data_IF_248082229129
#
_entry.id   IF_248082229129
#
_cell.length_a   1.000
_cell.length_b   1.000
_cell.length_c   1.000
_cell.angle_alpha   90.00
_cell.angle_beta   90.00
_cell.angle_gamma   90.00
#
_symmetry.space_group_name_H-M   'P 1'
#
loop_
_entity.id
_entity.type
_entity.pdbx_description
1 polymer ?
#
# COMPACT_ATOMS: atom_id res chain seq x y z
N UNK A 1 -17.41 -14.63 25.90
CA UNK A 1 -17.94 -14.77 24.37
C UNK A 1 -16.54 -15.03 23.49
N UNK A 2 -16.88 -15.82 22.26
CA UNK A 2 -15.93 -15.43 21.33
C UNK A 2 -15.99 -15.02 20.65
N UNK A 3 -14.51 -14.23 20.13
CA UNK A 3 -14.77 -13.42 19.36
C UNK A 3 -15.42 -13.63 18.20
N UNK A 4 -16.00 -12.34 17.19
CA UNK A 4 -16.20 -12.26 16.14
C UNK A 4 -16.12 -11.24 15.08
N UNK A 5 -14.84 -11.39 14.79
CA UNK A 5 -14.40 -11.00 13.41
C UNK A 5 -14.83 -10.60 12.08
N UNK A 6 -15.34 -9.65 11.63
CA UNK A 6 -15.12 -9.72 10.14
C UNK A 6 -14.58 -9.35 9.40
N UNK A 7 -14.06 -9.75 7.86
CA UNK A 7 -13.41 -9.09 6.89
C UNK A 7 -14.19 -8.89 5.93
N UNK A 8 -14.31 -7.78 5.54
CA UNK A 8 -14.89 -7.04 4.36
C UNK A 8 -13.97 -6.85 3.15
N UNK A 9 -14.30 -7.45 1.85
CA UNK A 9 -13.44 -6.88 0.84
C UNK A 9 -14.66 -6.63 -0.48
N UNK A 10 -14.12 -5.39 -1.23
CA UNK A 10 -15.27 -4.91 -1.88
C UNK A 10 -14.60 -5.36 -3.19
N UNK A 11 -15.46 -6.08 -3.65
CA UNK A 11 -15.72 -7.24 -5.24
C UNK A 11 -14.78 -5.75 -6.47
N UNK A 12 -13.26 -6.46 -7.06
CA UNK A 12 -12.86 -5.50 -7.92
C UNK A 12 -13.16 -4.01 -7.93
N UNK A 13 -12.87 -3.65 -6.44
CA UNK A 13 -13.05 -2.23 -6.33
C UNK A 13 -13.15 -1.36 -7.42
N UNK A 14 -12.14 -1.10 -7.84
CA UNK A 14 -11.84 0.39 -8.54
C UNK A 14 -12.32 -0.22 -9.72
N UNK A 15 -12.61 -1.10 -10.90
CA UNK A 15 -13.44 -1.18 -11.62
C UNK A 15 -14.75 -1.23 -11.44
N UNK A 16 -15.43 -1.66 -10.02
CA UNK A 16 -16.42 -1.68 -10.44
C UNK A 16 -16.92 -0.09 -9.59
N UNK A 17 -16.35 0.76 -9.28
CA UNK A 17 -16.54 2.61 -9.06
C UNK A 17 -16.52 2.92 -10.38
N UNK A 18 -15.52 2.89 -11.68
CA UNK A 18 -15.46 3.13 -12.65
C UNK A 18 -17.14 2.66 -13.37
N UNK A 19 -17.08 1.40 -13.64
CA UNK A 19 -18.20 1.35 -14.38
C UNK A 19 -19.75 1.55 -13.51
N UNK A 20 -19.86 2.05 -11.93
CA UNK A 20 -20.66 2.73 -11.74
C UNK A 20 -21.22 4.13 -12.29
N UNK A 21 -19.64 5.03 -11.96
CA UNK A 21 -19.72 6.27 -12.32
C UNK A 21 -19.56 6.14 -14.10
N UNK A 22 -19.63 5.30 -14.59
CA UNK A 22 -20.00 5.27 -16.38
C UNK A 22 -20.93 4.27 -16.62
N UNK A 23 -21.69 3.78 -17.02
CA UNK A 23 -23.22 3.18 -16.86
C UNK A 23 -22.80 2.36 -18.32
N UNK A 24 -21.95 2.78 -19.30
CA UNK A 24 -21.74 2.52 -20.53
C UNK A 24 -20.46 1.00 -20.41
N UNK A 25 -19.64 1.31 -19.21
CA UNK A 25 -18.95 0.17 -18.98
C UNK A 25 -19.67 -1.11 -18.40
N UNK A 26 -21.19 -1.01 -18.23
CA UNK A 26 -21.72 -2.14 -17.51
C UNK A 26 -21.58 -3.40 -18.16
N UNK A 27 -21.04 -4.47 -17.80
CA UNK A 27 -21.54 -5.93 -17.94
C UNK A 27 -20.30 -5.92 -19.03
N UNK A 28 -19.22 -5.19 -19.73
CA UNK A 28 -18.03 -5.02 -20.27
C UNK A 28 -17.13 -5.57 -19.68
N UNK A 29 -15.95 -6.09 -20.34
CA UNK A 29 -15.07 -5.95 -20.06
C UNK A 29 -14.00 -5.40 -19.52
N UNK A 30 -13.61 -4.51 -18.42
CA UNK A 30 -12.91 -3.16 -18.08
C UNK A 30 -11.64 -3.60 -17.43
N UNK A 31 -10.95 -3.15 -17.45
CA UNK A 31 -9.45 -2.58 -16.34
C UNK A 31 -9.02 -1.26 -16.38
N UNK A 32 -8.74 -0.75 -15.17
CA UNK A 32 -8.60 0.30 -14.28
C UNK A 32 -6.61 -0.08 -14.75
N UNK A 33 -6.05 0.59 -15.63
CA UNK A 33 -4.89 0.96 -16.22
C UNK A 33 -3.99 2.14 -15.58
N UNK A 34 -2.62 1.99 -15.58
CA UNK A 34 -1.90 3.05 -15.49
C UNK A 34 -1.87 3.59 -16.79
N UNK A 35 -1.26 4.57 -17.38
CA UNK A 35 -0.56 5.46 -18.56
C UNK A 35 0.65 4.09 -19.35
N UNK A 36 0.53 3.91 -20.33
CA UNK A 36 1.45 3.13 -21.12
C UNK A 36 2.66 3.52 -21.54
N UNK A 37 2.32 4.86 -21.79
CA UNK A 37 3.14 5.93 -22.52
C UNK A 37 3.76 6.63 -21.38
N UNK A 38 4.15 6.56 -20.11
CA UNK A 38 4.58 6.79 -18.92
C UNK A 38 5.80 5.64 -17.99
N UNK A 39 5.50 4.39 -18.74
CA UNK A 39 5.67 2.79 -18.64
C UNK A 39 5.07 2.40 -17.15
N UNK A 40 3.87 2.68 -16.73
CA UNK A 40 2.66 2.46 -16.01
C UNK A 40 1.98 2.29 -16.13
N UNK A 41 2.05 1.50 -17.61
CA UNK A 41 1.05 0.36 -18.24
C UNK A 41 0.65 -0.93 -17.73
N UNK A 42 -0.04 -0.97 -16.44
CA UNK A 42 -0.35 -2.32 -15.94
C UNK A 42 -1.91 -2.42 -14.97
N UNK A 43 -2.33 -3.56 -15.20
CA UNK A 43 -3.66 -3.44 -14.87
C UNK A 43 -3.38 -3.26 -13.28
N UNK A 44 -4.33 -2.56 -12.91
CA UNK A 44 -4.42 -2.27 -11.27
C UNK A 44 -5.90 -3.08 -10.66
N UNK A 45 -7.08 -2.89 -11.35
CA UNK A 45 -7.93 -3.45 -11.11
C UNK A 45 -8.68 -3.94 -12.75
N UNK A 46 -9.37 -5.21 -12.34
CA UNK A 46 -10.38 -5.62 -13.15
C UNK A 46 -11.80 -5.98 -13.01
N UNK A 47 -12.79 -5.87 -13.66
CA UNK A 47 -14.18 -6.11 -13.47
C UNK A 47 -13.82 -7.92 -13.81
N UNK A 48 -15.12 -8.51 -12.77
CA UNK A 48 -15.55 -9.69 -12.84
C UNK A 48 -15.11 -10.17 -14.51
N UNK A 49 -15.85 -9.71 -15.69
CA UNK A 49 -15.72 -10.21 -16.80
C UNK A 49 -14.34 -10.04 -17.79
N UNK A 50 -13.95 -9.19 -17.29
CA UNK A 50 -12.32 -9.32 -17.40
C UNK A 50 -11.78 -10.31 -16.78
N UNK A 51 -11.61 -10.73 -15.22
CA UNK A 51 -10.94 -11.69 -15.16
C UNK A 51 -11.53 -12.92 -15.22
N UNK A 52 -12.77 -12.98 -15.91
CA UNK A 52 -13.02 -14.56 -16.80
C UNK A 52 -12.39 -14.53 -17.99
N UNK A 53 -11.93 -13.65 -18.27
CA UNK A 53 -11.17 -13.75 -19.86
C UNK A 53 -9.91 -14.33 -19.56
N UNK A 54 -9.04 -14.23 -18.21
CA UNK A 54 -7.85 -14.50 -17.68
C UNK A 54 -6.82 -13.41 -17.16
N UNK A 55 -7.44 -11.55 -17.40
CA UNK A 55 -6.67 -10.90 -17.02
C UNK A 55 -6.33 -10.95 -15.58
N UNK A 56 -5.55 -10.81 -15.32
CA UNK A 56 -4.24 -10.38 -13.87
C UNK A 56 -4.18 -9.40 -13.70
N UNK A 57 -3.81 -8.40 -12.15
CA UNK A 57 -3.63 -7.42 -11.53
C UNK A 57 -2.33 -7.69 -11.60
N UNK A 58 -1.54 -6.66 -12.48
CA UNK A 58 0.22 -6.55 -12.67
C UNK A 58 0.43 -6.79 -13.94
N UNK A 59 -0.96 -7.40 -14.27
CA UNK A 59 -0.36 -7.84 -16.24
C UNK A 59 -0.56 -6.53 -17.22
N UNK A 60 0.49 -5.82 -17.89
CA UNK A 60 1.33 -5.46 -18.98
C UNK A 60 -0.13 -5.20 -19.49
N UNK A 61 -0.27 -3.69 -19.74
CA UNK A 61 -1.89 -3.38 -20.77
C UNK A 61 -2.07 -4.23 -22.33
N UNK A 62 -0.36 -3.92 -22.89
CA UNK A 62 -0.83 -5.37 -24.44
C UNK A 62 -1.08 -6.43 -24.18
N UNK A 63 -0.69 -7.13 -23.16
CA UNK A 63 -0.39 -8.32 -22.73
C UNK A 63 -2.27 -8.66 -22.10
N UNK A 64 -2.79 -7.97 -21.42
CA UNK A 64 -4.26 -7.88 -21.31
C UNK A 64 -4.86 -7.49 -22.10
N UNK A 65 -4.86 -7.12 -23.53
CA UNK A 65 -5.65 -7.03 -25.02
C UNK A 65 -4.80 -8.05 -25.61
N UNK A 66 -4.02 -9.22 -25.60
CA UNK A 66 -4.12 -10.09 -25.78
C UNK A 66 -4.85 -10.95 -25.41
N UNK A 67 -4.89 -11.39 -24.33
CA UNK A 67 -6.60 -12.19 -23.41
C UNK A 67 -7.30 -11.72 -23.85
N UNK A 68 -7.87 -10.67 -23.73
CA UNK A 68 -9.36 -10.05 -24.39
C UNK A 68 -9.03 -9.02 -25.46
N UNK A 69 -9.25 -9.07 -26.51
CA UNK A 69 -9.20 -7.99 -27.36
C UNK A 69 -10.34 -6.68 -27.07
N UNK A 70 -11.65 -7.17 -26.80
CA UNK A 70 -12.47 -6.25 -26.54
C UNK A 70 -12.13 -5.27 -24.82
N UNK A 71 -11.24 -5.36 -24.64
CA UNK A 71 -10.70 -5.48 -22.95
C UNK A 71 -10.84 -3.62 -23.39
N UNK A 72 -11.87 -3.12 -22.24
CA UNK A 72 -11.78 -1.33 -21.88
C UNK A 72 -11.08 -1.08 -21.16
N UNK A 73 -10.03 -0.18 -21.25
CA UNK A 73 -8.61 0.53 -20.59
C UNK A 73 -9.25 1.71 -20.54
N UNK A 74 -9.44 1.61 -18.58
CA UNK A 74 -9.73 3.24 -18.26
C UNK A 74 -8.33 3.59 -17.11
N UNK A 75 -8.06 5.26 -17.47
CA UNK A 75 -7.75 5.93 -16.32
C UNK A 75 -7.54 5.77 -14.63
N UNK A 76 -7.11 5.25 -13.46
CA UNK A 76 -7.59 5.44 -12.49
C UNK A 76 -8.24 6.89 -11.97
N UNK A 77 -9.50 6.92 -11.35
CA UNK A 77 -9.97 8.15 -10.86
C UNK A 77 -9.58 8.03 -9.05
N UNK A 78 -8.43 8.04 -8.68
CA UNK A 78 -8.32 7.64 -7.07
C UNK A 78 -8.70 8.73 -6.50
N UNK A 79 -9.51 9.72 -6.59
CA UNK A 79 -10.41 10.65 -5.42
C UNK A 79 -11.29 10.14 -5.53
N UNK A 80 -12.07 9.30 -6.51
CA UNK A 80 -13.17 8.68 -5.93
C UNK A 80 -12.90 7.21 -5.39
N UNK A 81 -11.86 6.82 -5.60
CA UNK A 81 -11.63 5.86 -4.82
C UNK A 81 -11.91 5.99 -3.56
N UNK A 82 -10.78 6.96 -2.71
CA UNK A 82 -10.96 7.27 -1.70
C UNK A 82 -12.63 7.71 -1.04
N UNK A 83 -13.20 8.79 -2.26
CA UNK A 83 -14.71 8.91 -1.52
C UNK A 83 -15.63 7.49 -1.09
N UNK A 84 -15.30 6.40 -1.99
CA UNK A 84 -16.06 5.50 -1.88
C UNK A 84 -15.92 4.34 -0.85
N UNK A 85 -14.48 4.84 -0.33
CA UNK A 85 -13.54 3.56 0.61
C UNK A 85 -13.81 4.06 1.85
N UNK A 86 -14.43 5.92 1.70
CA UNK A 86 -15.04 6.53 2.94
C UNK A 86 -15.88 6.24 3.33
N UNK A 87 -17.18 5.87 2.06
CA UNK A 87 -18.47 5.80 2.21
C UNK A 87 -18.43 4.28 3.30
N UNK A 88 -17.95 3.43 2.75
CA UNK A 88 -18.07 2.05 2.96
C UNK A 88 -17.54 1.98 4.35
N UNK A 89 -16.77 2.53 4.75
CA UNK A 89 -16.35 2.61 6.41
C UNK A 89 -17.41 3.49 7.29
N UNK A 90 -17.91 4.39 6.61
CA UNK A 90 -18.87 5.08 7.89
C UNK A 90 -20.23 4.28 7.62
N UNK A 91 -20.31 3.26 6.48
CA UNK A 91 -21.26 2.09 6.91
C UNK A 91 -20.73 0.84 8.01
N UNK A 92 -19.43 0.52 8.29
CA UNK A 92 -18.98 0.00 8.79
C UNK A 92 -18.92 0.69 10.34
N UNK A 93 -19.02 1.47 10.21
CA UNK A 93 -18.84 2.11 11.94
C UNK A 93 -19.89 2.30 12.56
N UNK A 94 -21.11 2.39 12.26
CA UNK A 94 -22.80 2.34 12.33
C UNK A 94 -22.71 0.93 13.44
N UNK A 95 -22.12 -0.06 12.57
CA UNK A 95 -22.28 -1.31 13.53
C UNK A 95 -20.95 -1.91 14.72
N UNK A 96 -19.77 -0.95 14.33
CA UNK A 96 -18.74 -1.18 15.71
C UNK A 96 -17.76 0.10 15.45
N UNK A 97 -16.95 0.58 16.51
CA UNK A 97 -15.91 2.08 16.57
C UNK A 97 -14.20 0.83 16.19
N UNK A 98 -14.82 -0.23 16.49
CA UNK A 98 -13.40 -1.62 16.03
C UNK A 98 -13.41 -1.97 14.64
N UNK A 99 -13.33 -0.80 13.54
CA UNK A 99 -12.61 -0.95 12.32
C UNK A 99 -11.57 -0.68 11.78
N UNK A 100 -10.63 -1.43 11.43
CA UNK A 100 -9.39 -1.48 10.79
C UNK A 100 -9.46 -1.41 9.31
N UNK A 101 -8.89 -0.42 9.04
CA UNK A 101 -8.96 -0.70 7.34
C UNK A 101 -7.37 -1.20 7.05
N UNK A 102 -7.63 -2.15 6.59
CA UNK A 102 -6.33 -2.98 5.84
C UNK A 102 -5.84 -2.60 4.11
N UNK A 103 -6.88 -2.23 3.54
CA UNK A 103 -6.92 -1.05 2.13
C UNK A 103 -7.53 0.02 2.09
N UNK A 104 -7.50 0.10 0.48
CA UNK A 104 -8.74 1.13 0.67
C UNK A 104 -10.34 0.69 0.42
N UNK A 105 -10.21 -0.99 -0.37
CA UNK A 105 -11.55 -1.84 -0.39
C UNK A 105 -11.73 -2.79 0.48
N UNK A 106 -10.49 -2.85 1.53
CA UNK A 106 -10.60 -4.06 2.84
C UNK A 106 -10.71 -3.28 4.22
N UNK A 107 -11.76 -4.01 4.68
CA UNK A 107 -11.50 -3.75 6.36
C UNK A 107 -11.90 -4.93 7.35
N UNK A 108 -10.84 -4.99 8.81
CA UNK A 108 -11.62 -5.64 9.65
C UNK A 108 -12.66 -5.40 10.88
N UNK A 109 -13.41 -5.67 10.98
CA UNK A 109 -14.30 -5.34 12.16
C UNK A 109 -14.45 -6.29 12.98
N UNK A 110 -14.60 -5.78 14.60
CA UNK A 110 -15.14 -6.28 15.93
C UNK A 110 -16.12 -6.56 15.76
N UNK A 111 -17.00 -6.89 15.69
CA UNK A 111 -18.73 -7.21 15.97
C UNK A 111 -19.50 -7.84 17.34
N UNK A 112 -18.19 -8.27 18.22
CA UNK A 112 -18.29 -9.27 19.08
C UNK A 112 -19.54 -8.66 20.20
N UNK A 113 -19.22 -7.20 20.79
CA UNK A 113 -20.16 -6.80 21.84
C UNK A 113 -21.16 -6.60 20.96
N UNK A 114 -21.40 -6.06 19.27
CA UNK A 114 -22.47 -5.77 18.88
C UNK A 114 -23.45 -6.28 18.59
N UNK A 115 -23.25 -7.70 18.76
CA UNK A 115 -24.00 -8.81 18.47
C UNK A 115 -25.50 -9.32 19.18
N UNK A 116 -25.51 -7.96 20.31
CA UNK A 116 -26.54 -7.80 21.32
C UNK A 116 -27.21 -6.47 20.48
N UNK A 117 -27.08 -5.98 19.98
CA UNK A 117 -27.55 -4.94 18.92
C UNK A 117 -28.15 -5.24 17.48
N UNK A 118 -27.37 -6.16 16.74
CA UNK A 118 -27.50 -5.99 15.59
C UNK A 118 -27.58 -7.63 15.02
N UNK A 119 -27.77 -8.38 15.97
CA UNK A 119 -27.84 -9.82 16.21
C UNK A 119 -26.89 -10.65 15.39
N UNK A 120 -26.45 -11.73 14.76
CA UNK A 120 -24.99 -12.82 14.62
C UNK A 120 -24.12 -12.18 13.99
N UNK A 121 -23.16 -12.32 14.09
CA UNK A 121 -21.96 -12.02 13.20
C UNK A 121 -22.23 -12.16 11.37
N UNK A 122 -23.33 -13.12 11.43
CA UNK A 122 -23.60 -13.76 10.03
C UNK A 122 -24.77 -12.33 9.53
N UNK A 123 -25.49 -12.21 10.67
CA UNK A 123 -26.63 -11.65 10.51
C UNK A 123 -26.36 -9.96 10.06
N UNK A 124 -25.26 -9.85 11.14
CA UNK A 124 -24.38 -8.14 10.76
C UNK A 124 -23.45 -7.80 9.12
N UNK A 125 -23.45 -9.52 8.76
CA UNK A 125 -22.42 -9.07 7.61
C UNK A 125 -23.71 -9.28 6.35
N UNK A 126 -24.77 -10.19 6.33
CA UNK A 126 -25.91 -9.68 5.45
C UNK A 126 -26.38 -8.65 5.56
N UNK A 127 -26.39 -7.79 6.56
CA UNK A 127 -27.06 -6.30 6.92
C UNK A 127 -25.82 -5.01 5.55
N UNK A 128 -24.84 -5.46 6.11
CA UNK A 128 -23.58 -4.61 5.28
C UNK A 128 -23.92 -4.87 3.97
N UNK A 129 -23.37 -6.25 3.81
CA UNK A 129 -23.45 -6.61 2.27
C UNK A 129 -24.81 -5.84 1.61
N UNK A 130 -25.88 -6.31 1.91
CA UNK A 130 -27.48 -5.64 1.64
C UNK A 130 -26.77 -3.85 1.79
N UNK A 131 -26.59 -3.32 2.70
CA UNK A 131 -26.37 -1.86 2.17
C UNK A 131 -25.20 -1.23 1.08
N UNK A 132 -24.14 -2.06 1.50
CA UNK A 132 -23.26 -1.94 0.64
C UNK A 132 -23.59 -1.51 -1.21
N UNK A 133 -24.72 -2.66 -1.79
CA UNK A 133 -25.54 -2.76 -2.39
C UNK A 133 -26.27 -1.76 -2.84
N UNK A 134 -26.95 -1.31 -1.62
CA UNK A 134 -28.40 -0.59 -1.96
C UNK A 134 -27.72 1.11 -2.01
N UNK A 135 -26.91 1.28 -1.13
CA UNK A 135 -26.83 2.77 -0.77
C UNK A 135 -25.14 3.35 -1.51
N UNK A 136 -24.75 2.22 -1.93
CA UNK A 136 -22.90 2.41 -2.59
C UNK A 136 -23.27 1.64 -4.19
N UNK A 137 -23.56 0.73 -4.16
CA UNK A 137 -24.08 -0.16 -5.90
C UNK A 137 -22.70 -0.92 -5.90
N UNK A 138 -21.82 -0.89 -4.52
CA UNK A 138 -20.67 -2.14 -4.44
C UNK A 138 -21.42 -3.44 -3.83
N UNK A 139 -20.72 -4.56 -4.57
CA UNK A 139 -20.87 -5.64 -3.52
C UNK A 139 -19.33 -5.99 -2.95
N UNK A 140 -19.62 -6.93 -1.79
CA UNK A 140 -18.43 -7.03 -1.03
C UNK A 140 -18.55 -8.60 -0.98
N UNK A 141 -17.31 -9.26 -0.71
CA UNK A 141 -16.99 -10.73 0.16
C UNK A 141 -16.58 -10.48 1.55
N UNK A 142 -17.61 -10.78 2.65
CA UNK A 142 -17.17 -10.97 4.26
C UNK A 142 -17.01 -12.50 4.38
N UNK A 143 -15.52 -12.31 5.19
CA UNK A 143 -15.05 -13.80 6.06
C UNK A 143 -15.91 -13.15 7.53
N UNK A 144 -16.32 -14.12 7.60
CA UNK A 144 -16.51 -14.40 9.25
C UNK A 144 -15.67 -15.54 10.21
N UNK A 145 -14.80 -15.39 11.57
CA UNK A 145 -14.45 -15.64 11.88
C UNK A 145 -13.92 -15.60 13.20
N UNK A 146 -13.23 -16.00 14.31
CA UNK A 146 -12.92 -15.78 15.53
C UNK A 146 -11.34 -14.97 15.57
N UNK A 147 -10.81 -14.72 14.77
CA UNK A 147 -9.55 -14.33 14.48
C UNK A 147 -9.37 -13.24 13.06
N UNK A 148 -8.63 -12.29 13.11
CA UNK A 148 -8.20 -11.67 11.78
C UNK A 148 -7.89 -12.51 10.35
N UNK A 149 -6.90 -13.27 10.80
CA UNK A 149 -6.54 -14.46 9.82
C UNK A 149 -7.44 -15.01 8.84
N UNK A 150 -7.96 -15.87 9.70
CA UNK A 150 -9.57 -16.47 9.34
C UNK A 150 -10.85 -15.81 8.39
N UNK A 151 -10.95 -14.74 9.18
CA UNK A 151 -11.53 -13.52 8.77
C UNK A 151 -11.31 -13.41 7.28
N UNK A 152 -10.15 -13.03 7.07
CA UNK A 152 -9.52 -12.70 6.02
C UNK A 152 -9.68 -13.53 4.76
N UNK A 153 -9.07 -14.93 5.64
CA UNK A 153 -8.85 -16.08 4.55
C UNK A 153 -10.74 -16.90 3.94
N UNK A 154 -11.63 -16.24 4.83
CA UNK A 154 -12.79 -16.59 4.41
C UNK A 154 -13.50 -15.41 3.81
N UNK A 155 -13.07 -14.25 3.32
CA UNK A 155 -13.43 -13.10 2.58
C UNK A 155 -13.30 -13.66 0.88
N UNK A 156 -11.36 -14.46 0.96
CA UNK A 156 -11.30 -14.53 -0.09
C UNK A 156 -11.29 -16.16 -0.96
N UNK A 157 -11.89 -17.12 0.36
CA UNK A 157 -12.62 -18.40 0.18
C UNK A 157 -13.55 -18.25 -1.41
N UNK A 158 -14.70 -17.24 -1.52
CA UNK A 158 -15.58 -17.17 -2.13
C UNK A 158 -15.72 -15.97 -2.91
N UNK A 159 -15.56 -15.64 -4.10
CA UNK A 159 -16.35 -13.97 -4.94
C UNK A 159 -16.14 -14.28 -6.28
N UNK A 160 -17.03 -13.53 -6.57
CA UNK A 160 -17.83 -11.93 -5.75
C UNK A 160 -18.93 -12.59 -4.94
N UNK A 161 -19.40 -11.48 -4.08
CA UNK A 161 -20.35 -10.94 -3.65
C UNK A 161 -20.83 -12.45 -2.77
N UNK A 162 -20.27 -12.78 -1.55
CA UNK A 162 -20.57 -13.96 -0.89
C UNK A 162 -20.49 -13.76 0.67
N UNK A 163 -20.50 -14.22 1.32
CA UNK A 163 -20.37 -14.91 2.95
C UNK A 163 -19.48 -15.89 3.35
N UNK A 164 -18.86 -15.99 3.88
CA UNK A 164 -18.01 -17.20 3.98
C UNK A 164 -17.90 -16.85 5.79
N UNK A 165 -18.19 -17.92 7.03
CA UNK A 165 -18.13 -18.38 7.69
C UNK A 165 -17.27 -19.24 8.45
N UNK A 166 -16.40 -19.34 9.32
CA UNK A 166 -15.08 -20.31 9.69
C UNK A 166 -14.80 -20.32 10.80
N UNK A 167 -16.13 -21.18 11.69
CA UNK A 167 -16.47 -21.23 12.91
C UNK A 167 -15.19 -21.94 13.46
N UNK A 168 -14.72 -21.56 14.91
CA UNK A 168 -14.10 -22.20 15.64
C UNK A 168 -13.98 -23.87 15.66
N UNK A 169 -15.43 -24.36 15.76
CA UNK A 169 -15.86 -25.86 15.76
C UNK A 169 -15.27 -27.03 14.47
N UNK A 170 -14.73 -26.30 13.46
CA UNK A 170 -14.65 -26.64 11.84
C UNK A 170 -13.60 -26.04 11.11
N UNK A 171 -12.93 -24.81 11.53
CA UNK A 171 -12.04 -24.46 10.94
C UNK A 171 -10.75 -25.16 10.13
N UNK A 172 -10.21 -26.10 11.40
CA UNK A 172 -9.16 -27.44 10.48
C UNK A 172 -9.89 -27.69 9.17
N UNK A 173 -10.73 -28.22 9.35
CA UNK A 173 -11.55 -29.12 8.23
C UNK A 173 -11.65 -27.89 7.09
N UNK A 174 -11.83 -26.62 7.41
CA UNK A 174 -12.05 -25.91 6.05
C UNK A 174 -10.55 -25.04 5.68
N UNK A 175 -10.18 -25.12 6.42
CA UNK A 175 -8.75 -24.06 6.72
C UNK A 175 -7.36 -25.12 6.03
N UNK A 176 -7.04 -26.20 6.81
CA UNK A 176 -6.51 -27.11 7.07
C UNK A 176 -5.67 -26.90 5.46
N UNK A 177 -6.97 -27.78 4.29
CA UNK A 177 -6.76 -28.47 2.90
C UNK A 177 -6.72 -27.36 1.83
N UNK A 178 -6.29 -26.22 2.42
CA UNK A 178 -5.72 -25.10 1.60
C UNK A 178 -4.52 -24.93 1.63
N UNK A 179 -3.98 -24.18 0.03
CA UNK A 179 -2.87 -24.53 -0.18
C UNK A 179 -2.25 -23.15 1.06
N UNK A 180 -0.84 -23.52 0.77
CA UNK A 180 -0.02 -22.67 2.45
C UNK A 180 -0.05 -20.89 1.32
N UNK A 181 0.20 -20.48 0.50
CA UNK A 181 -0.02 -19.32 -0.56
C UNK A 181 -1.20 -18.71 -0.16
N UNK A 182 -2.62 -19.58 0.08
CA UNK A 182 -3.33 -18.40 0.69
C UNK A 182 -3.09 -18.01 2.03
N UNK A 183 -2.33 -18.31 2.73
CA UNK A 183 -2.49 -17.85 4.14
C UNK A 183 -1.75 -16.51 4.12
N UNK A 184 -2.25 -15.33 5.14
CA UNK A 184 -1.80 -14.53 4.90
C UNK A 184 -0.60 -14.09 4.83
N UNK A 185 0.02 -13.23 4.27
CA UNK A 185 1.81 -13.05 4.49
C UNK A 185 2.45 -14.44 3.94
N UNK A 186 1.74 -15.90 3.74
CA UNK A 186 2.65 -16.28 2.51
C UNK A 186 3.04 -16.12 1.03
N UNK A 187 3.77 -14.85 0.97
CA UNK A 187 4.25 -14.74 -0.33
C UNK A 187 4.77 -15.48 -1.04
N UNK A 188 4.92 -15.59 -2.73
CA UNK A 188 5.39 -15.79 -3.12
C UNK A 188 6.99 -16.85 -2.80
N UNK A 189 7.84 -16.05 -2.56
CA UNK A 189 9.06 -16.48 -2.41
C UNK A 189 8.91 -17.49 -0.64
N UNK A 190 8.61 -17.09 -0.14
CA UNK A 190 8.15 -17.92 1.43
C UNK A 190 7.23 -19.33 0.61
N UNK A 191 6.39 -19.58 -0.38
CA UNK A 191 5.63 -20.14 -0.58
C UNK A 191 6.35 -21.19 -1.59
N UNK A 192 7.68 -20.52 -2.15
CA UNK A 192 8.63 -21.51 -3.09
C UNK A 192 9.34 -22.36 -1.82
N UNK A 193 9.35 -21.72 -1.07
CA UNK A 193 10.59 -22.34 0.17
C UNK A 193 9.84 -23.54 0.75
N UNK A 194 8.91 -23.40 1.29
CA UNK A 194 7.80 -24.14 2.07
C UNK A 194 7.90 -25.61 0.84
N UNK A 195 7.10 -25.15 -0.19
CA UNK A 195 6.76 -26.47 -1.15
C UNK A 195 8.04 -26.96 -1.65
N UNK A 196 9.47 -26.60 -1.52
CA UNK A 196 10.65 -27.07 -1.66
C UNK A 196 11.13 -28.39 -0.39
N UNK A 197 10.50 -28.01 0.99
CA UNK A 197 10.41 -28.87 1.61
C UNK A 197 9.42 -29.68 1.97
N UNK A 198 8.07 -29.83 0.51
CA UNK A 198 6.96 -31.15 0.95
C UNK A 198 5.84 -30.47 1.50
N UNK A 199 5.82 -28.64 2.10
CA UNK A 199 4.92 -27.97 2.51
C UNK A 199 3.88 -27.75 1.10
N UNK A 200 2.73 -27.95 0.87
CA UNK A 200 1.77 -27.75 0.40
C UNK A 200 0.33 -26.57 0.74
N UNK A 201 0.30 -27.25 2.02
CA UNK A 201 -1.01 -26.91 2.52
C UNK A 201 -0.67 -26.19 3.90
N UNK A 202 -2.04 -25.61 4.12
CA UNK A 202 -2.02 -24.54 5.44
C UNK A 202 -1.76 -25.93 6.83
N UNK A 203 -2.62 -26.73 6.69
CA UNK A 203 -2.29 -28.13 7.61
C UNK A 203 -0.86 -28.91 7.15
N UNK A 204 -0.57 -29.00 6.07
CA UNK A 204 0.78 -28.93 6.77
C UNK A 204 1.97 -28.25 7.54
N UNK A 205 1.80 -26.93 6.87
CA UNK A 205 2.58 -26.90 7.91
C UNK A 205 2.38 -26.14 9.19
N UNK A 206 0.62 -26.39 10.10
CA UNK A 206 0.44 -26.34 10.83
C UNK A 206 1.13 -27.67 11.75
N UNK A 207 1.38 -28.96 11.02
CA UNK A 207 1.37 -29.99 11.43
C UNK A 207 3.31 -30.10 11.89
N UNK A 208 3.77 -28.70 11.26
CA UNK A 208 5.38 -28.99 11.35
C UNK A 208 6.74 -28.80 12.15
N UNK A 209 7.08 -29.17 12.73
CA UNK A 209 7.62 -28.90 14.28
C UNK A 209 8.32 -27.35 14.20
N UNK A 210 8.03 -26.70 15.43
CA UNK A 210 8.24 -25.58 15.57
C UNK A 210 9.52 -25.18 15.26
N UNK A 211 10.51 -25.58 15.73
CA UNK A 211 12.44 -25.52 15.64
C UNK A 211 12.37 -25.09 14.18
N UNK A 212 11.94 -26.58 13.29
CA UNK A 212 12.07 -26.78 12.13
C UNK A 212 11.81 -25.35 11.13
N UNK A 213 10.23 -24.69 11.27
CA UNK A 213 9.92 -24.04 11.08
C UNK A 213 10.63 -22.30 10.94
N UNK A 214 11.18 -22.36 12.20
CA UNK A 214 12.05 -21.22 12.96
C UNK A 214 13.39 -21.29 12.33
N UNK A 215 14.17 -22.43 11.37
CA UNK A 215 15.53 -22.68 11.13
C UNK A 215 15.20 -22.13 9.18
N UNK A 216 13.86 -22.63 8.65
CA UNK A 216 13.83 -22.53 7.61
C UNK A 216 13.64 -21.34 6.91
N UNK A 217 12.47 -20.35 8.00
CA UNK A 217 12.10 -18.82 7.76
C UNK A 217 12.20 -18.17 8.85
N UNK A 218 12.92 -18.63 9.72
CA UNK A 218 12.85 -17.46 11.09
C UNK A 218 11.58 -16.73 11.71
N UNK A 219 11.89 -15.62 12.15
CA UNK A 219 10.54 -15.11 12.59
C UNK A 219 9.08 -15.23 11.98
N UNK A 220 9.25 -14.85 10.93
CA UNK A 220 8.64 -14.80 9.56
C UNK A 220 7.61 -16.61 9.45
N UNK A 221 8.47 -17.43 9.97
CA UNK A 221 8.10 -19.09 9.55
C UNK A 221 7.06 -19.02 10.95
N UNK A 222 7.68 -18.59 12.11
CA UNK A 222 6.93 -18.44 13.86
C UNK A 222 5.79 -18.35 13.55
N UNK A 223 5.56 -17.39 13.15
CA UNK A 223 4.32 -16.27 12.58
C UNK A 223 3.26 -16.62 11.65
N UNK A 224 3.33 -17.53 10.95
CA UNK A 224 3.11 -18.34 9.95
C UNK A 224 2.25 -19.49 10.50
N UNK A 225 3.49 -20.48 11.29
CA UNK A 225 3.04 -21.30 11.85
C UNK A 225 1.81 -21.38 12.77
N UNK A 226 2.04 -20.17 13.38
CA UNK A 226 1.03 -19.81 14.69
C UNK A 226 -0.19 -19.29 13.90
N UNK A 227 -0.16 -18.58 13.04
CA UNK A 227 -1.65 -18.35 11.69
C UNK A 227 -2.10 -19.60 11.38
N UNK A 228 -1.30 -21.05 11.18
CA UNK A 228 -1.70 -22.22 10.68
C UNK A 228 -2.28 -22.65 11.58
N UNK A 229 -2.15 -22.39 12.87
CA UNK A 229 -2.44 -23.16 13.88
C UNK A 229 -3.66 -22.17 14.84
N UNK A 230 -4.47 -21.28 13.86
CA UNK A 230 -5.66 -20.46 14.39
C UNK A 230 -5.15 -19.65 15.34
N UNK A 231 -3.55 -19.29 15.75
CA UNK A 231 -3.04 -18.51 16.98
C UNK A 231 -2.80 -17.44 16.73
N UNK A 232 -4.15 -16.23 16.94
CA UNK A 232 -3.88 -14.95 16.39
C UNK A 232 -5.01 -14.24 17.44
N UNK A 233 -4.17 -13.52 17.92
CA UNK A 233 -4.89 -12.57 19.45
C UNK A 233 -4.86 -11.51 18.95
N UNK A 234 -4.58 -11.10 17.77
CA UNK A 234 -4.01 -9.46 17.47
C UNK A 234 -5.58 -8.45 17.41
N UNK A 235 -5.88 -7.56 18.33
CA UNK A 235 -6.96 -6.89 18.45
C UNK A 235 -7.36 -6.28 16.79
N UNK A 236 -8.64 -5.51 16.57
CA UNK A 236 -9.35 -5.06 15.61
C UNK A 236 -9.12 -3.38 15.95
N UNK A 237 -8.20 -2.42 15.68
CA UNK A 237 -8.15 -1.23 15.87
C UNK A 237 -9.35 -0.74 15.93
N UNK A 238 -9.15 0.53 16.81
CA UNK A 238 -10.48 1.45 16.75
C UNK A 238 -10.17 2.04 15.73
N UNK A 239 -11.62 2.81 14.87
CA UNK A 239 -11.43 3.83 13.78
C UNK A 239 -10.49 4.81 13.88
N UNK A 240 -10.18 5.35 15.09
CA UNK A 240 -9.52 6.54 14.98
C UNK A 240 -7.71 6.34 14.96
N UNK A 241 -7.33 5.00 15.30
CA UNK A 241 -5.98 4.60 15.31
C UNK A 241 -5.36 5.30 14.15
N UNK A 242 -4.21 5.73 14.43
CA UNK A 242 -3.13 6.37 13.73
C UNK A 242 -2.06 5.18 13.89
N UNK A 243 -1.51 4.32 12.91
CA UNK A 243 -0.29 3.60 13.23
C UNK A 243 0.75 4.91 13.25
N UNK A 244 2.23 4.90 14.03
CA UNK A 244 3.19 5.47 13.80
C UNK A 244 4.00 5.69 12.48
N UNK A 245 4.31 6.47 11.60
CA UNK A 245 4.60 6.36 10.15
C UNK A 245 6.37 6.46 10.43
N UNK A 246 6.81 5.11 9.93
CA UNK A 246 7.88 4.45 10.01
C UNK A 246 9.09 5.23 9.25
N UNK A 247 8.51 6.05 8.06
CA UNK A 247 9.25 6.22 6.90
C UNK A 247 8.24 7.60 5.98
N UNK A 248 8.67 8.29 5.24
CA UNK A 248 8.10 9.75 4.43
C UNK A 248 9.15 8.57 2.89
N UNK A 249 8.50 8.11 1.83
CA UNK A 249 9.30 8.42 0.48
C UNK A 249 8.40 8.33 -0.32
N UNK A 250 8.80 8.80 -1.36
CA UNK A 250 8.51 9.06 -2.81
C UNK A 250 9.38 8.24 -3.66
N UNK A 251 8.43 7.68 -4.69
CA UNK A 251 9.69 6.86 -6.04
C UNK A 251 8.91 6.40 -7.06
N UNK A 252 9.45 7.03 -8.44
CA UNK A 252 9.15 7.09 -9.63
C UNK A 252 10.05 6.12 -10.69
N UNK A 253 9.14 5.09 -11.54
CA UNK A 253 9.74 5.08 -12.59
C UNK A 253 9.60 6.04 -13.55
N UNK A 254 11.41 6.30 -14.16
CA UNK A 254 11.35 7.58 -15.17
C UNK A 254 10.67 7.33 -16.69
N UNK A 255 9.85 7.72 -17.51
CA UNK A 255 9.53 8.19 -18.58
C UNK A 255 10.30 7.38 -19.47
N UNK A 256 11.93 7.82 -19.63
CA UNK A 256 12.98 7.32 -19.96
C UNK A 256 14.43 7.15 -19.57
N UNK A 257 14.86 6.49 -19.83
CA UNK A 257 15.97 5.51 -18.80
C UNK A 257 16.66 6.82 -18.31
N UNK A 258 17.49 7.23 -17.15
CA UNK A 258 18.54 8.19 -16.87
C UNK A 258 19.69 7.58 -17.08
N UNK A 259 20.40 8.04 -17.78
CA UNK A 259 21.93 7.93 -18.39
C UNK A 259 23.26 8.99 -17.61
N UNK A 260 22.53 9.80 -16.83
CA UNK A 260 23.58 10.96 -16.32
C UNK A 260 23.35 11.59 -14.76
N UNK A 261 24.37 11.65 -14.31
CA UNK A 261 23.87 12.32 -12.63
C UNK A 261 23.38 13.19 -12.57
N UNK A 262 23.36 14.02 -13.59
CA UNK A 262 22.52 15.37 -13.54
C UNK A 262 20.94 15.02 -13.77
N UNK A 263 20.69 14.11 -14.34
CA UNK A 263 19.38 13.41 -14.74
C UNK A 263 18.76 12.73 -13.36
N UNK A 264 19.76 11.79 -13.07
CA UNK A 264 19.43 11.73 -11.56
C UNK A 264 18.83 12.59 -10.52
N UNK A 265 19.81 13.62 -10.26
CA UNK A 265 20.38 14.21 -9.11
C UNK A 265 18.82 15.15 -9.23
N UNK A 266 18.42 15.63 -10.35
CA UNK A 266 16.72 16.30 -11.18
C UNK A 266 15.99 15.53 -10.55
N UNK A 267 15.85 14.41 -10.94
CA UNK A 267 14.64 13.12 -10.41
C UNK A 267 14.75 13.31 -8.54
N UNK A 268 16.01 12.93 -7.61
CA UNK A 268 15.92 13.17 -6.30
C UNK A 268 15.45 14.00 -5.89
N UNK A 269 15.86 15.37 -6.64
CA UNK A 269 15.57 16.60 -6.06
C UNK A 269 14.03 17.06 -6.21
N UNK A 270 13.35 16.81 -7.31
CA UNK A 270 11.62 16.35 -7.11
C UNK A 270 10.95 15.94 -6.47
N UNK A 271 11.63 14.47 -6.24
CA UNK A 271 10.63 13.58 -5.15
C UNK A 271 11.09 14.61 -3.75
N UNK A 272 12.57 14.71 -3.54
CA UNK A 272 12.55 15.25 -2.08
C UNK A 272 11.60 16.68 -2.05
N UNK A 273 11.31 17.32 -2.79
CA UNK A 273 10.14 18.52 -2.58
C UNK A 273 8.24 17.61 -1.85
N UNK A 274 8.53 16.86 -2.76
CA UNK A 274 6.99 16.22 -2.36
C UNK A 274 7.59 15.64 -1.03
N UNK A 275 8.81 14.61 -0.30
CA UNK A 275 8.82 14.21 0.70
C UNK A 275 9.34 14.94 2.03
N UNK A 276 9.66 16.42 2.02
CA UNK A 276 9.45 17.71 2.62
C UNK A 276 8.78 18.27 3.28
N UNK A 277 7.32 18.43 1.64
CA UNK A 277 5.99 18.29 1.79
C UNK A 277 5.42 18.14 3.05
N UNK A 278 5.42 16.59 2.96
CA UNK A 278 4.84 15.19 3.93
C UNK A 278 5.24 15.59 5.21
N UNK A 279 6.53 15.72 5.31
CA UNK A 279 7.47 15.60 6.45
C UNK A 279 6.72 16.53 7.39
N UNK A 280 6.46 17.72 7.05
CA UNK A 280 5.95 19.14 7.47
C UNK A 280 4.48 18.97 7.60
N UNK A 281 3.03 18.31 6.63
CA UNK A 281 2.23 18.03 7.16
C UNK A 281 2.02 17.07 8.68
N UNK A 282 2.98 16.03 8.49
CA UNK A 282 2.90 14.98 9.68
C UNK A 282 3.54 15.92 10.80
N UNK A 283 4.29 16.47 10.96
CA UNK A 283 4.87 17.23 11.80
C UNK A 283 6.30 16.23 12.52
N UNK A 284 6.93 15.96 11.74
CA UNK A 284 7.96 14.92 12.01
C UNK A 284 9.29 15.68 10.74
N UNK A 285 9.91 15.53 11.42
CA UNK A 285 11.88 15.17 10.70
C UNK A 285 12.51 14.05 10.84
N UNK A 286 12.94 14.09 9.49
CA UNK A 286 14.09 12.92 9.31
C UNK A 286 15.92 13.18 9.82
N UNK A 287 16.09 12.20 10.40
CA UNK A 287 17.15 11.77 10.69
C UNK A 287 18.26 10.76 10.02
N UNK A 288 17.86 10.54 8.67
CA UNK A 288 18.23 9.50 7.82
C UNK A 288 17.93 9.56 6.49
N UNK A 289 18.79 8.87 5.32
CA UNK A 289 18.18 9.00 4.05
C UNK A 289 18.24 7.53 3.69
N UNK A 290 17.31 7.19 2.48
CA UNK A 290 17.49 5.74 1.99
C UNK A 290 17.27 6.36 0.65
N UNK A 291 18.08 5.71 -0.55
CA UNK A 291 17.84 5.51 -1.87
C UNK A 291 17.83 4.15 -2.00
N UNK A 292 16.82 3.66 -3.04
CA UNK A 292 17.11 3.14 -4.04
C UNK A 292 16.82 2.74 -5.57
N UNK A 293 17.87 2.25 -6.40
CA UNK A 293 17.61 2.62 -7.19
C UNK A 293 17.48 1.56 -8.12
N UNK A 294 16.72 1.43 -9.18
CA UNK A 294 16.21 0.40 -9.98
C UNK A 294 17.56 0.44 -11.96
N UNK A 295 17.94 -0.51 -11.83
CA UNK A 295 19.00 -0.09 -12.98
C UNK A 295 17.27 -0.74 -14.27
N UNK A 296 18.11 -0.60 -15.36
CA UNK A 296 17.25 -1.07 -17.02
C UNK A 296 16.83 -2.56 -16.79
N UNK A 297 17.65 -3.38 -16.43
CA UNK A 297 17.75 -4.90 -15.76
C UNK A 297 16.88 -5.38 -15.00
N UNK A 298 16.24 -4.02 -14.28
CA UNK A 298 15.32 -4.23 -13.15
C UNK A 298 15.87 -4.91 -11.46
N UNK A 299 17.48 -4.97 -11.69
CA UNK A 299 17.78 -5.17 -10.47
C UNK A 299 17.51 -3.34 -9.90
N UNK A 300 17.53 -3.90 -8.27
CA UNK A 300 17.34 -3.10 -7.27
C UNK A 300 18.16 -3.16 -6.38
N UNK A 301 18.82 -1.76 -6.15
CA UNK A 301 20.13 -1.85 -4.91
C UNK A 301 19.85 -0.44 -3.96
N UNK A 302 19.81 -0.62 -2.66
CA UNK A 302 19.11 0.37 -1.95
C UNK A 302 20.57 0.52 -0.53
N UNK A 303 20.93 1.98 -0.19
CA UNK A 303 21.69 2.29 0.12
C UNK A 303 21.40 3.12 1.19
N UNK A 304 21.30 3.57 2.63
CA UNK A 304 21.23 4.56 3.54
C UNK A 304 21.89 5.20 4.37
N UNK A 305 22.18 6.30 4.40
CA UNK A 305 22.89 7.12 5.53
C UNK A 305 22.06 8.04 6.37
N UNK A 306 23.02 8.80 7.36
CA UNK A 306 22.03 9.64 8.36
C UNK A 306 22.55 10.53 8.08
N UNK A 307 21.79 11.80 8.74
CA UNK A 307 21.59 13.51 8.31
C UNK A 307 22.44 13.67 9.42
N UNK A 308 23.29 15.13 9.55
CA UNK A 308 24.02 15.46 10.92
C UNK A 308 22.90 16.31 11.55
N UNK A 309 21.64 16.70 11.26
CA UNK A 309 20.35 17.05 12.41
C UNK A 309 19.24 16.56 11.76
N UNK A 310 18.52 16.39 12.74
CA UNK A 310 17.00 16.20 11.82
C UNK A 310 16.31 17.45 11.10
N UNK A 311 15.80 17.04 10.14
CA UNK A 311 15.32 17.78 8.93
C UNK A 311 13.85 18.08 7.79
N UNK A 312 13.06 18.96 7.71
CA UNK A 312 12.28 18.65 6.56
C UNK A 312 13.06 19.10 5.41
N UNK A 313 13.88 19.77 5.37
CA UNK A 313 14.39 20.68 4.56
C UNK A 313 14.60 19.73 3.33
N UNK A 314 14.16 19.94 2.20
CA UNK A 314 14.22 18.96 0.79
C UNK A 314 15.57 18.80 -0.34
N UNK A 315 16.31 19.94 0.05
CA UNK A 315 17.34 20.18 -0.62
C UNK A 315 18.38 19.46 0.34
N UNK A 316 18.45 19.44 1.61
CA UNK A 316 19.08 18.47 2.88
C UNK A 316 19.09 16.98 2.68
N UNK A 317 17.70 16.69 2.54
CA UNK A 317 17.37 15.39 2.70
C UNK A 317 18.15 14.85 0.66
N UNK A 318 17.98 15.58 0.07
CA UNK A 318 18.64 15.27 -1.64
C UNK A 318 19.87 15.40 -1.78
N UNK A 319 20.74 15.71 -0.91
CA UNK A 319 22.08 16.01 -1.16
C UNK A 319 22.45 14.70 -0.57
N UNK A 320 21.81 14.23 0.98
CA UNK A 320 22.69 13.23 1.06
C UNK A 320 22.07 11.50 0.37
N UNK A 321 21.06 12.26 -0.64
CA UNK A 321 20.64 10.91 -1.13
C UNK A 321 21.53 11.12 -2.63
N UNK A 322 22.08 11.91 -3.16
CA UNK A 322 23.06 12.16 -4.26
C UNK A 322 24.25 11.78 -3.77
N UNK A 323 24.64 12.07 -2.37
CA UNK A 323 25.97 11.37 -2.47
C UNK A 323 25.91 9.73 -1.90
N UNK A 324 24.72 9.09 -1.23
CA UNK A 324 24.77 7.88 -1.15
C UNK A 324 24.77 7.79 -2.81
N UNK A 325 24.23 7.67 -3.78
CA UNK A 325 23.91 7.87 -5.48
C UNK A 325 25.42 7.45 -5.67
N UNK A 326 26.23 8.49 -5.67
CA UNK A 326 27.45 8.72 -6.06
C UNK A 326 28.45 7.86 -5.83
N UNK A 327 28.70 7.37 -4.02
CA UNK A 327 29.49 7.11 -3.39
C UNK A 327 29.05 5.15 -4.05
N UNK A 328 27.49 5.04 -4.59
CA UNK A 328 27.60 3.15 -4.55
C UNK A 328 27.04 2.87 -5.99
N UNK A 329 26.44 4.02 -6.87
CA UNK A 329 26.16 3.82 -8.40
C UNK A 329 27.34 3.60 -9.09
N UNK A 330 27.62 2.69 -10.05
CA UNK A 330 29.28 2.21 -10.77
C UNK A 330 28.49 2.81 -12.69
N UNK A 331 27.47 2.97 -12.46
CA UNK A 331 27.05 3.83 -14.07
C UNK A 331 26.96 2.12 -14.95
N UNK A 332 26.86 0.88 -14.55
CA UNK A 332 26.92 -0.13 -15.43
C UNK A 332 25.87 -0.23 -16.21
N UNK A 333 25.22 0.32 -16.05
CA UNK A 333 23.49 0.17 -16.70
C UNK A 333 22.72 1.90 -16.53
N UNK A 334 21.97 2.15 -16.88
CA UNK A 334 21.27 3.27 -17.00
C UNK A 334 20.02 3.34 -16.16
N UNK A 335 19.77 4.54 -15.19
CA UNK A 335 18.61 4.01 -14.26
C UNK A 335 17.42 4.42 -14.55
N UNK A 336 16.48 3.23 -14.31
CA UNK A 336 14.80 3.51 -14.57
C UNK A 336 13.86 3.79 -13.66
N UNK A 337 14.43 3.83 -12.11
CA UNK A 337 13.64 4.19 -11.54
C UNK A 337 14.83 4.73 -10.07
N UNK A 338 13.49 5.81 -9.47
CA UNK A 338 14.62 6.14 -8.55
C UNK A 338 13.58 6.13 -7.34
N UNK A 339 13.77 6.06 -6.02
CA UNK A 339 13.39 5.94 -5.07
C UNK A 339 13.89 6.43 -3.83
N UNK A 340 13.17 7.85 -3.09
CA UNK A 340 14.02 8.56 -2.04
C UNK A 340 13.13 8.65 -1.01
N UNK A 341 13.47 7.91 0.30
CA UNK A 341 12.82 7.76 1.43
C UNK A 341 13.63 8.80 2.82
N UNK A 342 12.92 9.27 3.75
CA UNK A 342 13.02 9.95 4.70
C UNK A 342 13.11 8.33 5.71
N UNK A 343 14.40 8.46 6.74
CA UNK A 343 13.78 7.39 7.52
C UNK A 343 14.11 7.55 8.83
N UNK A 344 14.10 7.15 9.82
CA UNK A 344 14.32 7.76 11.36
C UNK A 344 13.85 8.67 11.69
N UNK A 345 12.19 8.53 11.45
CA UNK A 345 11.47 9.98 11.70
C UNK A 345 11.06 9.74 13.10
N UNK A 346 11.73 11.99 13.77
CA UNK A 346 11.10 12.17 14.84
C UNK A 346 10.47 13.06 14.73
N UNK A 347 9.56 13.58 16.11
CA UNK A 347 8.89 14.30 16.17
C UNK A 347 8.80 16.14 15.99
N UNK A 348 8.55 16.12 15.23
CA UNK A 348 9.43 18.12 14.81
C UNK A 348 9.21 18.67 16.23
N UNK A 349 8.43 18.62 17.34
CA UNK A 349 8.78 19.22 18.53
C UNK A 349 9.71 18.82 19.50
N UNK A 350 10.57 17.93 19.48
CA UNK A 350 11.29 17.10 20.47
C UNK A 350 12.71 18.41 19.73
N UNK A 351 13.00 18.04 21.20
CA UNK A 351 14.95 18.96 20.78
C UNK A 351 15.83 18.31 20.37
N UNK A 352 16.49 18.85 19.71
CA UNK A 352 17.38 18.64 19.04
C UNK A 352 18.95 18.69 19.33
N UNK A 353 19.44 17.88 19.65
CA UNK A 353 20.95 17.54 20.18
C UNK A 353 21.93 18.20 18.67
N UNK A 354 22.42 19.41 19.37
CA UNK A 354 23.18 20.18 18.68
C UNK A 354 24.76 19.48 18.07
N UNK A 355 25.18 19.03 17.06
CA UNK A 355 26.26 18.30 16.76
C UNK A 355 27.10 19.85 16.58
N UNK A 356 28.69 19.92 17.48
CA UNK A 356 29.87 20.71 17.05
C UNK A 356 30.13 21.06 15.78
N UNK A 357 29.91 19.65 14.77
CA UNK A 357 30.07 19.75 13.15
C UNK A 357 28.92 19.99 12.90
N UNK A 358 27.81 20.45 12.99
CA UNK A 358 27.03 21.24 12.02
C UNK A 358 26.74 22.71 12.14
N UNK A 359 26.01 22.87 11.12
CA UNK A 359 25.56 24.58 11.12
C UNK A 359 24.39 24.86 11.40
N UNK A 360 23.45 24.75 12.21
CA UNK A 360 22.41 24.77 13.17
C UNK A 360 22.11 26.05 12.46
N UNK A 361 22.35 27.15 11.96
CA UNK A 361 21.77 28.49 11.93
C UNK A 361 21.76 28.78 10.49
N UNK A 362 22.53 27.95 9.73
CA UNK A 362 22.25 27.72 8.28
C UNK A 362 20.93 27.01 7.95
N UNK A 363 21.27 25.56 9.05
CA UNK A 363 19.58 24.88 8.78
C UNK A 363 18.23 25.44 9.29
N UNK A 364 18.47 26.39 10.26
CA UNK A 364 17.35 27.18 10.48
C UNK A 364 16.75 27.96 9.51
N UNK A 365 17.97 28.72 8.40
CA UNK A 365 17.44 29.62 7.53
C UNK A 365 17.26 28.78 6.48
N UNK A 366 17.40 27.44 5.62
CA UNK A 366 16.77 26.35 5.14
C UNK A 366 14.98 26.70 5.26
N UNK A 367 15.02 25.95 6.92
CA UNK A 367 14.03 25.75 6.71
C UNK A 367 12.63 27.02 7.29
N UNK A 368 13.48 27.97 7.53
CA UNK A 368 12.38 29.29 6.85
C UNK A 368 12.17 29.56 5.52
N UNK A 369 13.12 29.18 4.87
CA UNK A 369 13.11 29.70 3.77
C UNK A 369 11.74 28.75 3.03
N UNK A 370 12.11 27.23 3.22
CA UNK A 370 11.13 26.05 2.88
C UNK A 370 9.91 26.36 3.24
N UNK A 371 9.48 26.59 4.81
CA UNK A 371 8.47 26.96 5.16
C UNK A 371 7.25 28.34 4.49
N UNK A 372 8.32 29.48 3.80
CA UNK A 372 7.99 30.31 2.99
C UNK A 372 7.49 30.00 1.80
N UNK A 373 8.41 29.14 0.71
CA UNK A 373 7.85 28.09 -0.29
C UNK A 373 6.48 27.16 -0.09
N UNK A 374 6.60 26.75 0.84
CA UNK A 374 5.08 26.12 0.96
C UNK A 374 4.16 26.72 1.34
N UNK A 375 4.19 28.23 2.07
CA UNK A 375 3.38 28.64 1.97
C UNK A 375 3.05 29.50 0.63
N UNK A 376 3.50 30.08 -0.25
CA UNK A 376 3.33 30.05 -1.60
C UNK A 376 2.55 29.08 -2.52
N UNK A 377 2.76 27.76 -2.15
CA UNK A 377 2.38 26.90 -3.46
C UNK A 377 1.22 26.67 -2.51
N UNK A 378 0.71 26.71 -1.43
CA UNK A 378 -0.62 26.44 -0.47
C UNK A 378 -1.61 27.52 -1.05
N UNK A 379 -0.83 28.98 -1.74
CA UNK A 379 -2.30 30.10 -1.90
C UNK A 379 -2.35 29.76 -3.88
N UNK A 380 -0.97 29.61 -3.94
CA UNK A 380 -1.10 29.86 -5.33
C UNK A 380 -0.75 28.76 -6.34
N UNK A 381 -0.86 27.45 -6.01
CA UNK A 381 -0.08 26.03 -6.45
C UNK A 381 1.29 25.19 -6.27
N UNK A 382 1.43 24.32 -6.34
CA UNK A 382 2.94 24.09 -6.11
C UNK A 382 3.46 24.36 -7.45
N UNK A 383 3.31 25.04 -8.85
CA UNK A 383 3.77 25.57 -9.72
C UNK A 383 4.44 26.62 -9.39
N UNK A 384 3.79 27.22 -8.28
CA UNK A 384 4.16 29.48 -8.33
C UNK A 384 5.50 29.50 -8.13
N UNK A 385 6.19 28.25 -7.25
CA UNK A 385 7.66 28.70 -7.20
C UNK A 385 8.38 27.37 -7.15
N UNK A 386 9.74 27.10 -7.84
CA UNK A 386 9.94 25.88 -7.95
C UNK A 386 11.04 25.83 -8.34
N UNK A 387 12.17 25.07 -8.03
CA UNK A 387 13.83 25.09 -7.96
C UNK A 387 14.26 25.05 -9.67
N UNK A 388 14.84 26.50 -10.23
CA UNK A 388 15.41 26.34 -11.81
C UNK A 388 15.58 25.21 -12.08
N UNK A 389 16.70 24.37 -11.32
CA UNK A 389 17.32 22.94 -12.18
C UNK A 389 16.08 21.72 -12.79
N UNK A 390 15.01 21.83 -11.79
CA UNK A 390 13.87 21.57 -12.63
C UNK A 390 12.65 22.32 -13.91
N UNK A 391 13.55 23.22 -14.42
CA UNK A 391 12.48 24.09 -15.10
C UNK A 391 12.44 23.29 -16.29
N UNK A 392 13.50 22.10 -16.84
CA UNK A 392 13.84 21.16 -17.83
C UNK A 392 12.94 19.69 -17.97
N UNK A 393 13.01 19.00 -18.86
CA UNK A 393 12.58 17.69 -19.40
C UNK A 393 13.10 16.97 -17.94
N UNK A 394 12.45 16.32 -17.07
CA UNK A 394 12.73 15.88 -15.98
C UNK A 394 12.76 13.85 -16.16
N UNK A 395 12.51 13.95 -17.34
CA UNK A 395 12.23 12.12 -18.12
C UNK A 395 11.12 12.17 -16.92
N UNK A 396 10.26 12.36 -16.42
CA UNK A 396 8.97 11.97 -14.91
C UNK A 396 7.93 12.52 -15.96
N UNK A 397 6.62 11.19 -15.61
CA UNK A 397 5.64 11.53 -15.56
C UNK A 397 4.95 12.80 -15.36
N UNK A 398 4.49 13.69 -15.82
CA UNK A 398 3.63 14.49 -15.85
C UNK A 398 2.46 14.01 -14.92
N UNK A 399 2.93 14.67 -13.52
CA UNK A 399 1.79 14.83 -12.24
C UNK A 399 0.71 15.87 -12.17
N UNK A 400 -0.37 15.45 -12.96
CA UNK A 400 -1.29 16.56 -12.22
C UNK A 400 -1.73 16.64 -11.19
N UNK A 401 -1.62 17.69 -10.43
CA UNK A 401 -1.68 18.16 -9.06
C UNK A 401 -2.60 17.75 -8.24
N UNK A 402 -2.56 16.53 -8.56
CA UNK A 402 -3.00 15.87 -7.00
C UNK A 402 -2.84 15.05 -6.13
N UNK A 403 -2.15 16.02 -4.99
CA UNK A 403 -1.16 15.64 -3.61
C UNK A 403 -2.27 14.22 -2.96
N UNK A 404 -2.84 13.90 -3.55
CA UNK A 404 -3.59 12.13 -3.02
C UNK A 404 -2.46 11.36 -2.18
N UNK A 405 -2.34 11.70 -1.24
CA UNK A 405 -2.03 10.69 -0.21
C UNK A 405 -2.59 9.97 0.26
N UNK A 406 -2.42 8.69 -0.53
CA UNK A 406 -3.00 7.12 -0.11
C UNK A 406 -2.69 7.19 0.94
N UNK A 407 -3.97 6.52 1.70
CA UNK A 407 -3.86 6.17 3.29
C UNK A 407 -2.69 4.90 3.18
N UNK A 408 -2.47 5.19 4.41
CA UNK A 408 -0.80 4.43 4.86
C UNK A 408 -0.70 3.23 5.62
N UNK A 409 -1.98 2.35 4.96
CA UNK A 409 -2.38 1.28 5.47
C UNK A 409 -1.75 0.09 5.10
N UNK A 410 -0.43 -0.11 4.04
CA UNK A 410 0.47 -0.81 3.83
C UNK A 410 1.94 -0.43 4.83
N UNK A 411 2.06 -0.18 5.56
CA UNK A 411 2.75 0.14 6.35
C UNK A 411 2.84 -1.36 8.03
N UNK A 412 2.68 -2.47 7.43
CA UNK A 412 2.77 -3.56 8.31
C UNK A 412 4.15 -4.17 7.65
#
# INVERSE_FOLDING_TARGET
>A
MNRTILHSDMNCFYASVEMMLNPELQGKAVAVCGSTENRHGIVLAKSEKAKQAGIKTGMVNWEAKRFCPDLILVPPQYEQYLKYSNMAREIYQEYTDLVEPYGMDECFLDVTASQVLYGSGKEIADQISCRMKNELGLTVSIGISFNKIFAKLGSDMKKPDAITNIEESEWKQKVWPLRVSELLFCGRSTTKKLEQVGIYTIGDLAEMDHDYVNQLLGKNGLMLWSYANGLDDSPVMEKDFVSPMKSVGHGITCTADLKTEEEVWKVILELCQDIGHRLRIHGLKAQGVQIAIRSQELFTRQYQGQLSLPTIVPLEIAKLARELFQRNYDWKEPVRSVTVRAINLVSAKEPEQICLFSDPIRLEKEEKLFLAIEEIRRRFGKRAIYPAALMKDLKMPEYRDHGLIMPGVMNR
#
